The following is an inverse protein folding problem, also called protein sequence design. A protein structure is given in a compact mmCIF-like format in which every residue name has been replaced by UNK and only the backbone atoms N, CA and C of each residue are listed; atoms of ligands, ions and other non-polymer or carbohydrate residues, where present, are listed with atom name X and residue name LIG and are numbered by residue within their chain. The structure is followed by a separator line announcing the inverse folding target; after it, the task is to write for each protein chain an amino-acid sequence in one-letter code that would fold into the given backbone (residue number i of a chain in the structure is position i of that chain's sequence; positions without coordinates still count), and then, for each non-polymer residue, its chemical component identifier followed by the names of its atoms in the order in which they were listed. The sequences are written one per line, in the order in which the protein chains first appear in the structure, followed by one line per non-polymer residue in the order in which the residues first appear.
data_IF_418850151473
#
_entry.id   IF_418850151473
#
_cell.length_a   1.000
_cell.length_b   1.000
_cell.length_c   1.000
_cell.angle_alpha   90.00
_cell.angle_beta   90.00
_cell.angle_gamma   90.00
#
_symmetry.space_group_name_H-M   'P 1'
#
loop_
_entity.id
_entity.type
_entity.pdbx_description
1 polymer ?
#
# COMPACT_ATOMS: atom_id res chain seq x y z
N UNK A 1 10.56 5.98 -8.20
CA UNK A 1 9.93 6.15 -7.08
C UNK A 1 8.68 7.48 -7.41
N UNK A 2 8.27 8.20 -7.36
CA UNK A 2 8.36 9.45 -7.89
C UNK A 2 6.45 8.95 -8.29
N UNK A 3 6.88 8.04 -9.62
CA UNK A 3 5.04 7.26 -9.84
C UNK A 3 4.46 7.07 -8.86
N UNK A 4 4.95 6.11 -7.75
CA UNK A 4 3.98 5.32 -6.90
C UNK A 4 3.56 6.59 -5.92
N UNK A 5 4.54 7.46 -5.78
CA UNK A 5 4.37 8.99 -4.38
C UNK A 5 2.81 9.55 -5.05
N UNK A 6 2.76 9.49 -6.60
CA UNK A 6 1.90 10.46 -7.42
C UNK A 6 0.21 9.38 -7.15
N UNK A 7 0.55 8.50 -7.02
CA UNK A 7 -0.69 7.50 -7.11
C UNK A 7 -0.83 7.45 -5.83
N UNK A 8 -0.10 7.22 -4.50
CA UNK A 8 -0.66 7.35 -3.51
C UNK A 8 -1.50 8.88 -2.75
N UNK A 9 -0.33 9.93 -3.36
CA UNK A 9 -0.90 11.30 -3.03
C UNK A 9 -2.64 11.44 -3.94
N UNK A 10 -2.36 11.46 -4.75
CA UNK A 10 -4.12 11.34 -6.06
C UNK A 10 -4.98 10.92 -5.16
N UNK A 11 -4.81 9.31 -4.58
CA UNK A 11 -6.64 8.42 -3.78
C UNK A 11 -5.98 9.01 -2.43
N UNK A 12 -5.31 9.38 -2.06
CA UNK A 12 -5.08 10.16 -0.78
C UNK A 12 -5.61 11.35 -0.89
N UNK A 13 -5.86 12.21 -1.69
CA UNK A 13 -6.48 12.79 -2.19
C UNK A 13 -7.87 13.28 -2.27
N UNK A 14 -8.37 11.83 -2.98
CA UNK A 14 -9.50 11.84 -3.64
C UNK A 14 -10.45 10.95 -2.55
N UNK A 15 -10.21 10.98 -1.40
CA UNK A 15 -10.27 9.60 -0.53
C UNK A 15 -10.60 10.48 1.06
N UNK A 16 -9.77 12.01 0.77
CA UNK A 16 -9.67 12.59 1.96
C UNK A 16 -9.05 12.19 2.98
N UNK A 17 -9.65 11.56 4.07
CA UNK A 17 -8.78 11.05 5.12
C UNK A 17 -8.34 9.60 5.16
N UNK A 18 -7.12 9.08 4.86
CA UNK A 18 -7.10 7.52 5.31
C UNK A 18 -6.28 6.77 6.64
N UNK A 19 -6.64 5.67 6.87
CA UNK A 19 -6.47 5.42 8.31
C UNK A 19 -4.62 4.60 7.84
N UNK A 20 -4.99 4.27 6.92
CA UNK A 20 -3.51 3.10 6.43
C UNK A 20 -3.34 3.02 5.24
N UNK A 21 -2.38 2.78 4.50
CA UNK A 21 -1.50 2.55 3.36
C UNK A 21 -1.28 1.29 3.35
N UNK A 22 -1.54 0.57 2.70
CA UNK A 22 -1.29 -1.12 2.63
C UNK A 22 -0.03 -1.53 1.37
N UNK A 23 1.51 -2.13 1.84
CA UNK A 23 2.20 -2.85 0.96
C UNK A 23 2.23 -3.95 0.64
N UNK A 24 2.02 -4.40 -0.36
CA UNK A 24 1.77 -6.23 -0.88
C UNK A 24 2.25 -6.40 -1.71
N UNK A 25 2.64 -7.85 -1.95
CA UNK A 25 3.40 -8.25 -3.22
C UNK A 25 5.22 -8.35 -2.85
N UNK A 26 5.65 -8.74 -3.68
CA UNK A 26 7.01 -9.00 -3.35
C UNK A 26 8.17 -7.70 -3.16
N UNK A 27 8.16 -7.18 -3.70
CA UNK A 27 8.83 -5.66 -3.59
C UNK A 27 8.15 -4.74 -2.36
N UNK A 28 7.02 -4.90 -1.86
CA UNK A 28 6.13 -3.79 -1.11
C UNK A 28 5.96 -4.74 -0.15
N UNK A 29 6.51 -6.25 -0.17
CA UNK A 29 6.48 -7.04 1.49
C UNK A 29 7.71 -7.14 1.94
N UNK A 30 8.86 -6.85 0.62
CA UNK A 30 10.32 -7.06 1.39
C UNK A 30 11.40 -6.31 1.66
N UNK A 31 10.98 -5.00 0.90
CA UNK A 31 11.60 -4.05 0.83
C UNK A 31 11.03 -2.87 1.19
N UNK A 32 11.80 -2.42 2.25
CA UNK A 32 11.37 -1.53 3.66
C UNK A 32 12.11 -0.36 3.11
N UNK A 33 13.35 -0.44 2.20
CA UNK A 33 13.72 0.85 1.48
C UNK A 33 12.70 1.74 0.71
N UNK A 34 11.88 1.22 -0.25
CA UNK A 34 11.08 1.20 -0.98
C UNK A 34 9.69 1.81 -0.25
N UNK A 35 9.40 1.04 1.05
CA UNK A 35 8.36 1.83 1.40
C UNK A 35 8.55 3.15 2.26
N UNK A 36 9.35 3.32 3.01
CA UNK A 36 9.92 4.33 3.26
C UNK A 36 10.18 5.42 2.17
N UNK A 37 11.20 5.39 1.26
CA UNK A 37 10.97 6.48 -0.02
C UNK A 37 9.20 6.26 -0.91
N UNK A 38 8.60 5.87 -0.81
CA UNK A 38 7.19 5.54 -1.09
C UNK A 38 6.09 6.80 -0.67
N UNK A 39 6.39 6.89 1.09
CA UNK A 39 5.23 7.73 1.70
C UNK A 39 6.59 8.74 2.18
N UNK A 40 7.81 8.62 2.05
CA UNK A 40 8.37 10.04 2.30
C UNK A 40 7.82 11.30 1.10
N UNK A 41 7.81 12.06 2.83
CA UNK A 41 7.44 13.65 2.19
C UNK A 41 6.24 13.57 1.22
N UNK A 42 5.04 12.35 1.29
CA UNK A 42 3.42 12.83 1.40
C UNK A 42 2.91 13.57 2.10
N UNK A 43 1.98 14.42 2.04
CA UNK A 43 0.64 15.02 2.70
C UNK A 43 0.19 14.51 3.28
N UNK A 44 0.20 13.28 3.15
CA UNK A 44 -0.88 12.26 4.58
C UNK A 44 -1.18 12.40 5.58
N UNK A 45 -2.38 12.54 6.07
CA UNK A 45 -2.69 12.25 7.30
C UNK A 45 -1.58 12.15 8.49
N UNK A 46 -1.62 12.81 9.78
CA UNK A 46 -0.40 12.74 10.79
C UNK A 46 -1.14 11.21 11.63
N UNK A 47 -1.78 10.49 11.15
CA UNK A 47 -2.75 9.41 11.95
C UNK A 47 -2.60 8.06 10.61
N UNK A 48 -2.06 8.25 9.59
CA UNK A 48 -1.78 6.92 8.70
C UNK A 48 -0.92 6.18 8.90
N UNK A 49 -1.46 4.69 8.97
CA UNK A 49 -0.74 3.70 9.25
C UNK A 49 0.11 3.33 7.97
N UNK A 50 1.20 2.69 8.34
CA UNK A 50 1.60 2.16 6.75
C UNK A 50 2.02 0.28 6.90
N UNK A 51 1.26 -0.53 6.55
CA UNK A 51 1.51 -1.83 7.12
C UNK A 51 1.80 -2.47 5.62
N UNK A 52 2.53 -3.50 5.76
CA UNK A 52 3.12 -4.85 5.14
C UNK A 52 1.76 -5.87 5.35
N UNK A 53 1.06 -6.57 4.34
CA UNK A 53 0.65 -7.61 4.45
C UNK A 53 1.34 -8.88 3.26
N UNK A 54 1.23 -10.01 3.48
CA UNK A 54 2.07 -11.19 2.38
C UNK A 54 0.30 -11.21 1.46
N UNK A 55 0.50 -10.41 0.50
CA UNK A 55 -0.40 -11.46 -1.14
C UNK A 55 -0.40 -13.29 -1.14
N UNK A 56 -1.30 -13.85 -0.93
CA UNK A 56 -1.71 -15.15 -1.11
C UNK A 56 -2.49 -15.18 -2.55
N UNK A 57 -1.83 -14.70 -3.21
CA UNK A 57 -3.12 -14.97 -4.58
C UNK A 57 -3.45 -16.48 -5.12
N UNK A 58 -2.38 -17.40 -4.61
CA UNK A 58 -3.04 -18.48 -5.00
C UNK A 58 -3.96 -19.35 -4.20
N UNK A 59 -3.81 -19.00 -3.00
CA UNK A 59 -5.22 -19.40 -1.96
C UNK A 59 -6.42 -18.47 -1.92
N UNK A 60 -6.27 -17.45 -2.44
CA UNK A 60 -7.34 -16.54 -2.69
C UNK A 60 -8.05 -16.89 -4.12
N UNK A 61 -7.16 -17.66 -5.57
CA UNK A 61 -7.86 -18.37 -6.45
C UNK A 61 -8.78 -19.64 -5.58
N UNK A 62 -7.96 -20.49 -4.99
CA UNK A 62 -8.42 -21.66 -4.53
C UNK A 62 -10.15 -21.32 -3.33
N UNK A 63 -10.38 -20.49 -2.64
CA UNK A 63 -10.95 -19.79 -2.26
C UNK A 63 -11.95 -19.61 -2.60
N UNK A 64 -11.83 -18.89 -4.29
CA UNK A 64 -12.92 -18.46 -5.19
C UNK A 64 -13.76 -19.77 -5.53
N UNK A 65 -12.97 -20.30 -6.16
CA UNK A 65 -13.09 -21.72 -6.64
C UNK A 65 -14.84 -22.61 -5.36
N UNK A 66 -14.36 -22.53 -4.34
CA UNK A 66 -14.78 -23.37 -3.71
C UNK A 66 -16.83 -22.35 -3.48
N UNK A 67 -16.69 -21.24 -3.57
CA UNK A 67 -17.65 -20.12 -3.37
C UNK A 67 -18.47 -20.33 -4.31
#
# INVERSE_FOLDING_TARGET
ITRLQNYISLYASLLGSIQAIVFTGGIGERSSVIRQLAVQNLKIGKKTRVIKINADEELEIARQIRR
#
